data_IF_513981038788
#
_entry.id   IF_513981038788
#
_cell.length_a   1.000
_cell.length_b   1.000
_cell.length_c   1.000
_cell.angle_alpha   90.00
_cell.angle_beta   90.00
_cell.angle_gamma   90.00
#
_symmetry.space_group_name_H-M   'P 1'
#
loop_
_entity.id
_entity.type
_entity.pdbx_description
1 polymer ?
#
# COMPACT_ATOMS: atom_id res chain seq x y z
N UNK A 1 20.30 18.83 4.10
CA UNK A 1 21.45 17.66 4.30
C UNK A 1 21.98 17.45 5.57
N UNK A 2 20.43 17.01 5.89
CA UNK A 2 20.47 17.32 7.83
C UNK A 2 20.07 15.98 8.48
N UNK A 3 20.06 14.54 7.50
CA UNK A 3 19.82 13.15 7.87
C UNK A 3 21.26 12.72 6.71
N UNK A 4 21.87 11.65 8.19
CA UNK A 4 22.60 10.25 7.44
C UNK A 4 22.11 8.61 7.70
N UNK A 5 22.12 8.51 6.50
CA UNK A 5 21.60 6.74 6.98
C UNK A 5 22.61 5.93 7.98
N UNK A 6 21.85 5.26 8.85
CA UNK A 6 22.49 4.54 9.50
C UNK A 6 21.59 3.13 9.25
N UNK A 7 20.81 2.45 8.75
CA UNK A 7 20.78 1.41 8.59
C UNK A 7 19.34 1.06 7.68
N UNK A 8 19.30 0.16 6.68
CA UNK A 8 17.88 -0.45 6.48
C UNK A 8 17.10 -1.26 7.54
N UNK A 9 15.80 -0.70 7.59
CA UNK A 9 14.72 -1.54 8.54
C UNK A 9 14.28 -2.22 8.05
N UNK A 10 13.06 -2.42 7.33
CA UNK A 10 12.19 -2.97 6.46
C UNK A 10 11.66 -2.71 5.33
N UNK A 11 11.29 -3.48 4.04
CA UNK A 11 10.30 -3.17 3.10
C UNK A 11 9.26 -2.75 3.02
N UNK A 12 8.17 -2.32 3.49
CA UNK A 12 6.95 -2.13 3.54
C UNK A 12 6.27 -2.14 1.95
N UNK A 13 4.91 -3.10 1.92
CA UNK A 13 4.07 -3.26 0.68
C UNK A 13 3.17 -2.76 0.86
N UNK A 14 2.47 -2.29 0.33
CA UNK A 14 1.06 -1.98 0.10
C UNK A 14 -0.05 -3.42 -0.46
N UNK A 15 -1.34 -2.99 -0.23
CA UNK A 15 -2.07 -4.06 -0.76
C UNK A 15 -3.07 -3.94 -1.06
N UNK A 16 -4.00 -3.95 -2.69
CA UNK A 16 -5.02 -3.50 -2.87
C UNK A 16 -5.94 -4.22 -2.52
N UNK A 17 -6.98 -3.80 -1.30
CA UNK A 17 -8.34 -4.06 -1.01
C UNK A 17 -9.48 -3.85 -0.87
N UNK A 18 -10.56 -4.53 -0.99
CA UNK A 18 -11.57 -4.02 -1.54
C UNK A 18 -12.46 -4.57 -0.23
N UNK A 19 -13.51 -4.01 -0.05
CA UNK A 19 -15.02 -4.85 0.36
C UNK A 19 -15.76 -5.80 -0.10
N UNK A 20 -15.65 -7.21 0.52
CA UNK A 20 -16.18 -8.37 0.06
C UNK A 20 -17.38 -8.43 -0.81
N UNK A 21 -18.42 -7.76 -0.13
CA UNK A 21 -19.70 -7.51 -0.93
C UNK A 21 -19.67 -6.63 -1.92
N UNK A 22 -18.50 -6.36 -2.44
CA UNK A 22 -18.57 -5.55 -3.72
C UNK A 22 -18.63 -6.32 -4.96
N UNK A 23 -19.33 -5.52 -6.25
CA UNK A 23 -19.83 -5.92 -7.63
C UNK A 23 -18.52 -7.14 -8.18
N UNK A 24 -17.18 -6.79 -7.32
CA UNK A 24 -16.25 -7.07 -8.21
C UNK A 24 -15.34 -7.99 -7.03
N UNK A 25 -14.56 -9.28 -7.23
CA UNK A 25 -14.21 -10.19 -6.78
C UNK A 25 -12.33 -10.11 -7.22
N UNK A 26 -12.56 -9.75 -7.92
CA UNK A 26 -10.97 -9.88 -8.83
C UNK A 26 -10.44 -8.67 -9.64
N UNK A 27 -9.13 -8.55 -9.85
CA UNK A 27 -8.41 -7.27 -10.11
C UNK A 27 -9.30 -6.65 -11.67
N UNK A 28 -9.44 -7.82 -12.18
CA UNK A 28 -9.94 -7.76 -14.08
C UNK A 28 -11.12 -7.40 -13.53
N UNK A 29 -12.32 -7.94 -13.27
CA UNK A 29 -13.83 -7.00 -12.43
C UNK A 29 -13.69 -5.82 -12.12
N UNK A 30 -12.77 -5.42 -11.08
CA UNK A 30 -12.30 -4.21 -10.14
C UNK A 30 -12.03 -2.96 -11.42
N UNK A 31 -11.14 -3.46 -12.05
CA UNK A 31 -10.77 -2.42 -13.37
C UNK A 31 -11.58 -2.25 -14.13
N UNK A 32 -12.87 -3.82 -14.88
CA UNK A 32 -13.40 -3.56 -15.51
C UNK A 32 -14.61 -2.20 -14.82
N UNK A 33 -15.30 -2.58 -13.77
CA UNK A 33 -16.30 -1.92 -12.95
C UNK A 33 -15.47 -0.43 -12.79
N UNK A 34 -14.51 0.11 -12.66
CA UNK A 34 -13.79 1.26 -12.46
C UNK A 34 -14.37 1.60 -14.21
N UNK A 35 -13.45 1.62 -15.18
CA UNK A 35 -13.43 1.65 -16.18
C UNK A 35 -15.20 1.97 -16.78
N UNK A 36 -16.31 1.41 -16.32
CA UNK A 36 -17.42 1.74 -16.81
C UNK A 36 -18.05 3.27 -15.73
N UNK A 37 -17.58 3.14 -14.68
CA UNK A 37 -18.13 3.62 -13.61
C UNK A 37 -17.05 4.61 -13.09
N UNK A 38 -16.42 5.92 -14.02
CA UNK A 38 -15.35 6.71 -14.51
C UNK A 38 -15.97 7.98 -12.88
N UNK A 39 -15.11 8.06 -11.73
CA UNK A 39 -15.54 9.24 -10.99
C UNK A 39 -16.21 8.58 -9.83
N UNK A 40 -17.39 7.63 -10.02
CA UNK A 40 -17.86 7.01 -8.77
C UNK A 40 -17.55 6.30 -7.76
N UNK A 41 -16.17 5.92 -7.99
CA UNK A 41 -15.56 4.85 -7.12
C UNK A 41 -14.55 5.58 -6.46
N UNK A 42 -14.45 5.61 -4.79
CA UNK A 42 -13.61 6.30 -3.86
C UNK A 42 -12.49 5.00 -3.57
N UNK A 43 -11.11 5.69 -3.06
CA UNK A 43 -10.42 5.48 -1.91
C UNK A 43 -9.69 6.17 -1.23
N UNK A 44 -9.40 5.75 -0.19
CA UNK A 44 -9.34 6.15 1.41
C UNK A 44 -7.47 6.00 1.42
N UNK A 45 -6.92 7.10 1.76
CA UNK A 45 -5.24 6.98 2.15
C UNK A 45 -5.01 7.82 3.23
N UNK A 46 -3.65 7.89 4.69
CA UNK A 46 -3.77 8.17 5.71
C UNK A 46 -3.50 9.39 5.86
N UNK A 47 -3.66 10.06 3.90
CA UNK A 47 -2.89 11.74 3.91
C UNK A 47 -2.60 11.97 2.47
N UNK A 48 -2.46 12.95 1.81
CA UNK A 48 -1.78 13.66 0.82
C UNK A 48 -0.11 13.03 0.66
N UNK A 49 0.38 13.04 -0.09
CA UNK A 49 1.99 12.38 -0.16
C UNK A 49 2.27 11.53 0.25
N UNK A 50 1.23 10.47 1.47
CA UNK A 50 1.52 9.51 1.53
C UNK A 50 1.98 8.69 0.55
N UNK A 51 2.60 7.07 1.02
CA UNK A 51 2.88 5.67 0.39
C UNK A 51 1.61 5.25 -0.33
N UNK A 52 0.43 5.19 0.67
CA UNK A 52 -0.78 4.46 -0.02
C UNK A 52 -1.49 5.54 -1.05
N UNK A 53 -1.25 6.67 -0.89
CA UNK A 53 -1.73 8.17 -1.76
C UNK A 53 -0.92 8.01 -3.07
N UNK A 54 0.00 7.94 -3.46
CA UNK A 54 1.02 7.66 -4.63
C UNK A 54 0.65 6.35 -5.18
N UNK A 55 0.29 5.25 -4.30
CA UNK A 55 0.20 3.59 -5.20
C UNK A 55 -1.23 3.95 -5.29
N UNK A 56 -2.40 4.61 -4.97
CA UNK A 56 -3.52 4.90 -5.50
C UNK A 56 -3.20 5.55 -6.62
N UNK A 57 -2.49 6.67 -6.62
CA UNK A 57 -2.69 7.48 -8.17
C UNK A 57 -1.90 6.94 -8.74
N UNK A 58 -0.91 5.80 -9.06
CA UNK A 58 0.07 5.19 -9.90
C UNK A 58 -0.85 4.18 -10.40
N UNK A 59 -1.98 3.66 -9.59
CA UNK A 59 -2.89 2.55 -10.15
C UNK A 59 -4.00 3.23 -10.90
N UNK A 60 -4.20 4.43 -11.30
CA UNK A 60 -5.30 5.00 -11.72
C UNK A 60 -4.33 5.33 -12.69
N UNK A 61 -3.14 6.01 -13.27
CA UNK A 61 -2.31 6.30 -13.86
C UNK A 61 -1.84 5.19 -15.04
N UNK A 62 -2.00 3.95 -14.24
CA UNK A 62 -1.61 2.87 -15.56
C UNK A 62 -2.57 2.26 -15.83
N UNK A 63 -3.77 1.96 -14.87
CA UNK A 63 -4.90 1.11 -15.31
C UNK A 63 -5.43 1.71 -16.02
N UNK A 64 -5.61 3.26 -16.53
CA UNK A 64 -6.51 4.25 -17.14
C UNK A 64 -7.78 4.48 -16.68
N UNK A 65 -7.82 4.34 -14.90
CA UNK A 65 -9.12 4.36 -14.54
C UNK A 65 -9.43 5.49 -13.43
N UNK A 66 -10.70 6.11 -13.59
CA UNK A 66 -10.66 7.60 -12.70
C UNK A 66 -11.54 7.40 -11.40
N UNK A 67 -11.05 7.49 -10.31
CA UNK A 67 -11.19 7.03 -9.09
C UNK A 67 -10.70 8.11 -8.11
N UNK A 68 -11.89 8.52 -7.33
CA UNK A 68 -11.75 9.59 -6.23
C UNK A 68 -10.95 9.39 -5.42
N UNK A 69 -10.17 10.22 -4.83
CA UNK A 69 -8.65 10.00 -3.48
C UNK A 69 -9.94 10.83 -2.16
N UNK A 70 -9.40 10.13 -1.26
CA UNK A 70 -10.34 10.81 -0.24
C UNK A 70 -9.38 10.96 1.23
N UNK A 71 -8.64 12.39 1.43
CA UNK A 71 -7.65 11.65 2.41
C UNK A 71 -8.14 11.71 3.91
N UNK A 72 -7.80 10.66 4.57
CA UNK A 72 -7.75 10.55 6.18
C UNK A 72 -6.63 11.27 7.25
N UNK A 73 -6.78 10.86 8.17
CA UNK A 73 -5.98 11.24 9.38
C UNK A 73 -5.47 10.09 9.68
N UNK A 74 -4.83 9.66 8.90
CA UNK A 74 -4.10 7.72 9.03
C UNK A 74 -4.78 6.92 8.78
N UNK A 75 -4.45 5.76 8.42
CA UNK A 75 -4.95 4.51 8.02
C UNK A 75 -6.34 3.70 8.73
N UNK A 76 -6.21 4.16 10.21
CA UNK A 76 -7.36 3.51 10.70
C UNK A 76 -8.80 4.14 10.21
N UNK A 77 -8.86 5.56 10.15
CA UNK A 77 -10.02 6.26 9.76
C UNK A 77 -10.48 5.67 8.89
N UNK A 78 -9.59 5.71 7.34
CA UNK A 78 -10.00 5.16 6.01
C UNK A 78 -10.43 3.65 6.26
N UNK A 79 -9.50 2.39 7.36
CA UNK A 79 -10.18 1.19 7.47
C UNK A 79 -11.38 1.18 8.02
N UNK A 80 -12.15 1.65 8.88
CA UNK A 80 -13.26 1.95 9.27
C UNK A 80 -14.13 2.47 8.12
N UNK A 81 -13.98 3.33 7.24
CA UNK A 81 -14.86 3.64 6.24
C UNK A 81 -14.99 3.11 4.86
N UNK A 82 -13.65 2.13 4.60
CA UNK A 82 -13.95 1.20 3.53
C UNK A 82 -14.60 -0.10 4.38
N UNK A 83 -14.58 -0.50 5.22
CA UNK A 83 -15.56 -1.33 6.62
C UNK A 83 -17.11 -0.73 6.40
N UNK A 84 -17.34 0.63 6.45
CA UNK A 84 -18.67 1.04 6.86
C UNK A 84 -19.09 1.32 4.69
N UNK A 85 -18.75 0.86 4.39
CA UNK A 85 -19.24 1.13 2.77
C UNK A 85 -19.12 2.41 2.30
N UNK A 86 -18.43 3.37 3.05
CA UNK A 86 -18.30 4.76 2.66
C UNK A 86 -17.47 4.92 1.27
N UNK A 87 -15.88 4.06 1.21
CA UNK A 87 -15.05 3.61 0.53
C UNK A 87 -14.90 2.19 -0.16
N UNK A 88 -14.55 2.48 -1.72
CA UNK A 88 -14.19 1.29 -2.55
C UNK A 88 -13.62 0.73 -2.26
N UNK A 89 -11.89 1.24 -2.06
CA UNK A 89 -11.11 0.20 -1.56
C UNK A 89 -9.87 0.92 -0.96
N UNK A 90 -9.02 0.09 -0.64
CA UNK A 90 -7.44 1.33 -0.22
C UNK A 90 -6.32 0.54 -1.06
N UNK A 91 -5.54 1.10 -0.91
CA UNK A 91 -3.94 1.13 -1.09
C UNK A 91 -3.24 1.00 0.77
N UNK A 92 -3.84 -0.50 1.03
CA UNK A 92 -3.53 -0.96 2.34
C UNK A 92 -2.11 -0.97 2.82
N UNK A 93 -1.62 -0.32 3.92
CA UNK A 93 -0.36 -0.88 4.58
C UNK A 93 -0.44 -2.24 5.21
N UNK A 94 -1.35 -2.59 5.31
CA UNK A 94 -1.06 -4.41 6.19
C UNK A 94 -2.03 -4.37 7.02
N UNK A 95 -2.83 -3.09 7.67
CA UNK A 95 -3.52 -3.46 8.75
C UNK A 95 -5.27 -4.06 8.48
N UNK A 96 -5.55 -4.06 7.46
CA UNK A 96 -6.67 -5.12 7.10
C UNK A 96 -6.46 -6.78 7.13
N UNK A 97 -5.67 -7.13 7.41
CA UNK A 97 -5.13 -8.41 7.02
C UNK A 97 -6.00 -9.13 7.96
N UNK A 98 -6.43 -8.93 9.22
CA UNK A 98 -7.68 -9.47 10.18
C UNK A 98 -8.93 -9.40 9.55
N UNK A 99 -9.29 -8.25 8.66
CA UNK A 99 -10.76 -8.59 8.27
C UNK A 99 -10.66 -9.06 6.29
N UNK A 100 -9.56 -9.44 6.13
CA UNK A 100 -8.99 -10.21 4.88
C UNK A 100 -9.36 -11.30 5.05
N UNK A 101 -8.83 -11.63 6.22
CA UNK A 101 -8.54 -13.28 6.90
C UNK A 101 -10.24 -13.66 7.49
N UNK A 102 -11.10 -12.95 8.01
CA UNK A 102 -12.34 -12.89 8.15
C UNK A 102 -13.14 -12.85 7.71
N UNK A 103 -12.99 -12.75 6.19
CA UNK A 103 -13.74 -12.47 4.93
C UNK A 103 -14.28 -11.12 4.50
N UNK A 104 -14.02 -10.30 5.66
CA UNK A 104 -14.97 -9.28 5.73
C UNK A 104 -14.59 -8.22 4.05
N UNK A 105 -12.83 -7.97 4.10
CA UNK A 105 -12.50 -7.16 3.03
C UNK A 105 -12.30 -8.50 2.28
N UNK A 106 -11.36 -8.27 1.00
CA UNK A 106 -10.86 -9.15 -0.27
C UNK A 106 -9.29 -8.35 -0.38
N UNK A 107 -8.59 -8.73 -0.35
CA UNK A 107 -7.09 -8.57 -1.27
C UNK A 107 -7.64 -8.95 -2.90
N UNK A 108 -7.30 -8.05 -3.38
CA UNK A 108 -7.28 -7.98 -4.89
C UNK A 108 -5.23 -8.26 -5.42
N UNK A 109 -4.35 -7.64 -4.65
CA UNK A 109 -3.23 -7.75 -5.57
C UNK A 109 -2.14 -7.21 -4.56
N UNK A 110 -1.25 -7.52 -4.43
CA UNK A 110 0.14 -7.47 -3.90
C UNK A 110 0.42 -6.06 -4.69
N UNK A 111 1.39 -4.78 -4.05
CA UNK A 111 2.16 -3.79 -5.18
C UNK A 111 3.33 -4.73 -5.37
N UNK A 112 4.28 -5.21 -4.45
CA UNK A 112 5.55 -5.83 -5.04
C UNK A 112 6.16 -6.30 -5.67
N UNK A 113 6.97 -5.94 -6.22
CA UNK A 113 7.62 -6.95 -7.76
C UNK A 113 7.25 -8.35 -7.90
N UNK A 114 7.18 -8.94 -7.01
CA UNK A 114 7.18 -10.56 -6.40
C UNK A 114 5.44 -10.60 -5.29
N UNK A 115 5.44 -11.99 -5.29
CA UNK A 115 4.31 -12.39 -4.86
C UNK A 115 4.62 -12.70 -2.96
N UNK A 116 4.44 -12.94 -1.96
CA UNK A 116 4.72 -12.71 -0.87
C UNK A 116 3.92 -13.86 -0.12
N UNK A 117 5.06 -14.45 0.94
CA UNK A 117 4.46 -15.77 1.37
C UNK A 117 3.92 -15.64 1.98
N UNK A 118 3.10 -14.44 2.76
CA UNK A 118 2.00 -14.24 3.53
C UNK A 118 0.46 -14.13 2.73
N UNK A 119 0.94 -14.33 1.88
CA UNK A 119 -0.13 -14.36 0.79
C UNK A 119 0.15 -14.77 -0.68
N UNK A 120 0.27 -15.66 -0.45
CA UNK A 120 0.45 -16.71 -1.40
C UNK A 120 -0.06 -16.78 -2.89
N UNK A 121 -1.70 -16.49 -2.99
CA UNK A 121 -2.69 -16.88 -3.61
C UNK A 121 -2.45 -15.71 -4.57
N UNK A 122 -2.08 -14.71 -3.56
CA UNK A 122 -2.46 -12.89 -4.10
C UNK A 122 -1.41 -12.61 -5.68
N UNK A 123 -2.11 -11.98 -6.67
CA UNK A 123 -0.85 -11.77 -7.49
C UNK A 123 -0.19 -10.34 -7.71
N UNK A 124 0.43 -10.37 -8.10
CA UNK A 124 1.48 -8.58 -8.03
C UNK A 124 0.25 -7.99 -8.97
N UNK A 125 0.64 -6.46 -8.86
CA UNK A 125 0.02 -5.78 -10.03
C UNK A 125 0.96 -6.01 -11.30
N UNK A 126 2.13 -5.94 -11.05
CA UNK A 126 2.85 -6.20 -12.18
C UNK A 126 2.51 -7.62 -13.39
N UNK A 127 1.80 -8.72 -12.23
CA UNK A 127 1.41 -9.91 -13.45
C UNK A 127 0.02 -9.44 -13.78
N UNK A 128 -0.71 -8.80 -13.40
CA UNK A 128 -1.89 -8.28 -13.93
C UNK A 128 -1.75 -7.33 -15.15
N UNK A 129 -0.46 -7.05 -15.62
CA UNK A 129 -0.35 -6.00 -16.42
C UNK A 129 -0.07 -4.37 -16.19
N UNK A 130 0.40 -4.16 -14.90
CA UNK A 130 1.00 -3.13 -14.28
C UNK A 130 2.72 -3.06 -14.38
N UNK A 131 2.81 -2.52 -15.54
CA UNK A 131 4.44 -2.59 -15.95
C UNK A 131 5.38 -2.01 -14.68
N UNK A 132 6.69 -2.29 -14.17
CA UNK A 132 7.04 -1.58 -13.22
C UNK A 132 6.46 -1.37 -12.24
N UNK A 133 5.35 -1.82 -11.72
CA UNK A 133 4.53 -1.39 -10.66
C UNK A 133 5.11 -1.87 -9.27
N UNK A 134 5.77 -0.82 -8.29
CA UNK A 134 6.46 -0.89 -7.29
C UNK A 134 6.11 0.03 -6.05
N UNK A 135 5.27 0.17 -5.26
CA UNK A 135 4.83 1.17 -4.39
C UNK A 135 5.55 0.55 -3.01
N UNK A 136 6.68 -0.46 -3.34
CA UNK A 136 7.23 -0.87 -1.55
C UNK A 136 7.94 0.38 -1.70
N UNK A 137 7.88 0.63 -0.14
CA UNK A 137 8.51 1.73 0.53
C UNK A 137 9.48 0.95 1.74
N UNK A 138 10.62 1.55 1.56
CA UNK A 138 12.01 1.50 2.79
C UNK A 138 11.72 2.42 3.39
N UNK A 139 12.00 1.45 4.55
CA UNK A 139 11.67 2.32 5.88
C UNK A 139 13.32 1.71 6.38
N UNK A 140 13.98 2.99 6.88
CA UNK A 140 15.40 3.01 7.47
C UNK A 140 15.59 4.13 8.94
N UNK A 141 16.55 3.68 9.10
CA UNK A 141 17.22 4.65 10.35
C UNK A 141 18.10 5.68 10.01
N UNK A 142 17.73 6.97 10.22
CA UNK A 142 18.67 7.69 10.05
C UNK A 142 18.82 8.46 11.33
N UNK A 143 20.24 9.04 11.01
CA UNK A 143 20.98 9.93 12.17
C UNK A 143 21.31 11.74 12.02
N UNK A 144 20.86 12.27 12.73
CA UNK A 144 21.18 14.04 12.07
C UNK A 144 22.70 14.15 11.81
N UNK A 145 22.98 15.60 10.66
CA UNK A 145 23.91 15.46 9.95
C UNK A 145 25.18 15.37 11.14
N UNK A 146 26.62 15.04 11.18
CA UNK A 146 27.66 15.49 12.02
C UNK A 146 27.32 14.55 13.21
N UNK A 147 26.51 13.58 13.40
CA UNK A 147 26.87 12.40 14.27
C UNK A 147 27.86 11.67 14.05
N UNK A 148 28.82 11.12 14.66
CA UNK A 148 30.25 10.38 14.60
C UNK A 148 30.10 9.24 14.31
N UNK A 149 30.85 8.91 13.09
CA UNK A 149 31.10 7.63 11.65
C UNK A 149 30.92 6.52 13.16
N UNK A 150 31.83 6.35 14.36
CA UNK A 150 32.02 5.44 15.45
C UNK A 150 30.66 5.32 16.14
N UNK A 151 29.86 6.06 16.14
CA UNK A 151 28.32 5.94 16.77
C UNK A 151 27.13 5.12 15.66
N UNK A 152 27.29 6.01 14.32
CA UNK A 152 26.51 5.48 13.29
C UNK A 152 26.87 4.08 13.04
N UNK A 153 27.99 3.59 13.01
CA UNK A 153 28.54 1.85 12.90
C UNK A 153 27.93 1.40 13.91
N UNK A 154 28.06 1.80 14.97
CA UNK A 154 27.58 0.50 16.43
C UNK A 154 26.05 0.17 16.33
N UNK A 155 25.38 1.78 16.23
CA UNK A 155 23.77 1.63 15.53
C UNK A 155 23.39 0.76 13.98
N UNK A 156 24.46 0.77 13.63
CA UNK A 156 23.95 0.13 12.53
C UNK A 156 24.06 -1.51 12.67
N UNK A 157 25.67 -1.79 13.55
CA UNK A 157 25.70 -3.26 13.60
C UNK A 157 24.63 -3.79 14.95
N UNK A 158 24.05 -2.70 15.86
CA UNK A 158 23.32 -3.70 16.86
C UNK A 158 21.87 -3.64 16.30
N UNK A 159 21.49 -2.80 15.12
CA UNK A 159 20.27 -3.18 14.44
C UNK A 159 19.99 -3.73 13.52
N UNK A 160 21.65 -4.43 12.74
CA UNK A 160 21.60 -5.66 11.82
C UNK A 160 21.85 -6.82 13.00
N UNK A 161 21.81 -7.00 13.84
CA UNK A 161 21.99 -8.33 14.73
C UNK A 161 20.60 -9.26 15.01
N UNK A 162 20.64 -10.11 14.53
CA UNK A 162 19.82 -11.23 14.28
C UNK A 162 19.53 -12.09 15.47
#
# INVERSE_FOLDING_TARGET
KDLIPVAAGARLQLFLVVRSDAPYKTYAEFIAYAKRNPGKMSYGSPGNGTSPHIAGEMLKSQAGIFTLHIPYRGSAAALQDLLGGNLDYLMDPGIAFSHVRSGRLRLLAVTSPQRLSMFPDAPTLNELGLKNFDAGTSHGFWAPAGTPAAIVERMNREINRR
#
